data_IF_533808133690
#
_entry.id   IF_533808133690
#
_cell.length_a   1.000
_cell.length_b   1.000
_cell.length_c   1.000
_cell.angle_alpha   90.00
_cell.angle_beta   90.00
_cell.angle_gamma   90.00
#
_symmetry.space_group_name_H-M   'P 1'
#
loop_
_entity.id
_entity.type
_entity.pdbx_description
1 polymer ?
#
# COMPACT_ATOMS: atom_id res chain seq x y z
N UNK A 1 -21.60 -3.27 -7.23
CA UNK A 1 -23.10 -3.99 -7.96
C UNK A 1 -23.78 -4.41 -6.10
N UNK A 2 -23.60 -4.26 -5.22
CA UNK A 2 -24.39 -4.50 -4.15
C UNK A 2 -26.02 -4.30 -4.01
N UNK A 3 -26.31 -3.09 -4.78
CA UNK A 3 -27.23 -2.33 -4.32
C UNK A 3 -28.13 -3.54 -5.70
N UNK A 4 -27.78 -3.48 -6.67
CA UNK A 4 -28.79 -4.48 -7.88
C UNK A 4 -29.06 -5.45 -7.36
N UNK A 5 -27.88 -6.56 -6.33
CA UNK A 5 -27.92 -7.63 -6.24
C UNK A 5 -29.03 -7.60 -4.85
N UNK A 6 -29.32 -6.49 -3.98
CA UNK A 6 -29.88 -6.62 -3.20
C UNK A 6 -31.39 -5.75 -3.61
N UNK A 7 -31.66 -5.92 -4.96
CA UNK A 7 -32.69 -5.66 -5.53
C UNK A 7 -33.66 -3.97 -5.35
N UNK A 8 -32.30 -3.00 -4.86
CA UNK A 8 -33.03 -2.02 -3.81
C UNK A 8 -32.68 -0.93 -5.10
N UNK A 9 -33.52 -0.49 -5.63
CA UNK A 9 -33.82 0.91 -6.24
C UNK A 9 -33.77 2.21 -5.28
N UNK A 10 -33.36 3.54 -6.39
CA UNK A 10 -33.21 4.50 -5.69
C UNK A 10 -34.29 5.11 -4.93
N UNK A 11 -35.75 4.76 -5.11
CA UNK A 11 -36.86 5.07 -5.14
C UNK A 11 -36.61 4.38 -2.93
N UNK A 12 -36.26 3.03 -2.82
CA UNK A 12 -35.78 2.75 -1.33
C UNK A 12 -34.84 3.84 -0.61
N UNK A 13 -34.29 5.20 -0.54
CA UNK A 13 -33.61 5.80 -0.03
C UNK A 13 -32.56 5.36 0.99
N UNK A 14 -32.41 3.75 0.53
CA UNK A 14 -31.57 2.99 1.50
C UNK A 14 -30.54 3.38 1.59
N UNK A 15 -29.89 3.41 2.46
CA UNK A 15 -28.35 4.60 2.55
C UNK A 15 -27.24 3.22 1.92
N UNK A 16 -25.73 3.45 1.55
CA UNK A 16 -25.56 2.38 0.95
C UNK A 16 -24.68 1.18 2.01
N UNK A 17 -24.66 2.45 3.41
CA UNK A 17 -23.95 1.86 4.29
C UNK A 17 -24.60 0.99 5.00
N UNK A 18 -26.28 0.94 5.24
CA UNK A 18 -27.04 -0.31 5.30
C UNK A 18 -26.41 -1.23 4.08
N UNK A 19 -27.03 -1.19 3.22
CA UNK A 19 -26.72 -2.22 1.95
C UNK A 19 -25.72 -3.02 2.66
N UNK A 20 -24.50 -2.41 2.62
CA UNK A 20 -23.15 -2.97 2.67
C UNK A 20 -23.04 -3.59 4.00
N UNK A 21 -23.50 -3.03 5.32
CA UNK A 21 -23.80 -4.07 6.37
C UNK A 21 -24.48 -5.28 6.35
N UNK A 22 -25.92 -5.56 5.39
CA UNK A 22 -26.31 -6.31 5.29
C UNK A 22 -26.10 -7.91 4.86
N UNK A 23 -24.10 -7.28 3.65
CA UNK A 23 -23.48 -8.23 3.09
C UNK A 23 -22.35 -8.45 4.00
N UNK A 24 -22.30 -7.80 4.68
CA UNK A 24 -20.69 -7.90 5.86
C UNK A 24 -19.63 -7.23 4.89
N UNK A 25 -19.76 -6.18 4.16
CA UNK A 25 -18.76 -5.57 3.34
C UNK A 25 -18.33 -4.12 4.12
N UNK A 26 -16.73 -4.29 4.51
CA UNK A 26 -16.09 -3.44 5.77
C UNK A 26 -16.84 -1.74 5.00
N UNK A 27 -16.73 -0.85 5.42
CA UNK A 27 -16.72 0.40 5.47
C UNK A 27 -15.24 1.12 4.48
N UNK A 28 -15.75 1.96 3.79
CA UNK A 28 -14.28 1.94 2.59
C UNK A 28 -13.36 3.28 3.63
N UNK A 29 -13.85 3.62 4.53
CA UNK A 29 -12.68 4.44 5.46
C UNK A 29 -11.86 3.39 5.96
N UNK A 30 -12.76 2.21 6.16
CA UNK A 30 -12.03 1.32 7.17
C UNK A 30 -11.06 0.30 6.04
N UNK A 31 -11.26 0.38 5.49
CA UNK A 31 -10.50 -0.08 3.78
C UNK A 31 -9.01 1.09 3.58
N UNK A 32 -9.35 2.15 3.25
CA UNK A 32 -8.06 3.01 3.22
C UNK A 32 -7.56 3.12 4.59
N UNK A 33 -7.70 3.22 5.66
CA UNK A 33 -7.31 3.18 6.25
C UNK A 33 -5.77 1.75 7.04
N UNK A 34 -7.03 0.64 6.56
CA UNK A 34 -6.14 -0.30 6.24
C UNK A 34 -4.46 -0.59 5.63
N UNK A 35 -5.07 -0.30 3.74
CA UNK A 35 -3.98 0.73 2.97
C UNK A 35 -3.01 0.96 3.35
N UNK A 36 -3.54 2.24 3.94
CA UNK A 36 -2.34 3.47 4.51
C UNK A 36 -1.74 2.56 5.74
N UNK A 37 -1.64 1.99 6.78
CA UNK A 37 -1.38 1.16 7.78
C UNK A 37 -0.20 0.75 7.09
N UNK A 38 -0.79 -0.69 5.97
CA UNK A 38 -0.21 -1.98 5.16
C UNK A 38 0.98 -0.84 4.57
N UNK A 39 1.15 0.06 4.03
CA UNK A 39 2.09 0.56 3.27
C UNK A 39 2.96 1.76 4.68
N UNK A 40 2.46 2.14 5.99
CA UNK A 40 3.51 2.52 6.72
C UNK A 40 4.60 1.46 7.17
N UNK A 41 3.54 0.07 7.38
CA UNK A 41 4.37 -1.19 7.73
C UNK A 41 5.40 -1.45 6.91
N UNK A 42 5.52 -1.28 5.70
CA UNK A 42 6.13 -1.16 4.47
C UNK A 42 7.52 -0.38 4.52
N UNK A 43 6.92 0.83 4.33
CA UNK A 43 7.85 2.01 4.84
C UNK A 43 8.70 1.63 6.21
N UNK A 44 8.51 1.11 7.17
CA UNK A 44 9.06 0.65 8.43
C UNK A 44 10.22 -0.39 8.55
N UNK A 45 9.38 -1.65 7.76
CA UNK A 45 10.31 -2.96 7.27
C UNK A 45 11.59 -2.30 6.07
N UNK A 46 11.31 -1.69 5.51
CA UNK A 46 12.31 -1.12 4.51
C UNK A 46 12.95 -0.42 4.86
N UNK A 47 13.06 0.52 5.70
CA UNK A 47 13.98 1.29 6.96
C UNK A 47 14.84 0.29 7.92
N UNK A 48 13.98 -0.45 8.61
CA UNK A 48 14.99 -1.31 9.36
C UNK A 48 15.59 -2.58 8.83
N UNK A 49 15.09 -2.82 7.10
CA UNK A 49 16.45 -4.17 6.49
C UNK A 49 16.87 -3.17 5.46
N UNK A 50 16.74 -2.14 5.37
CA UNK A 50 17.70 -0.95 4.15
C UNK A 50 18.97 -0.75 4.74
N UNK A 51 20.24 -1.55 4.08
CA UNK A 51 21.34 -1.20 4.59
C UNK A 51 21.74 0.85 4.13
N UNK A 52 22.33 1.38 4.97
CA UNK A 52 22.16 2.89 5.24
C UNK A 52 23.69 2.79 3.68
N UNK A 53 23.07 3.65 2.52
CA UNK A 53 24.21 3.73 1.46
C UNK A 53 24.05 5.24 2.05
N UNK A 54 25.29 5.72 1.57
CA UNK A 54 25.99 7.14 1.55
C UNK A 54 25.85 7.64 0.55
N UNK A 55 24.81 8.25 0.17
CA UNK A 55 24.43 9.25 -1.38
C UNK A 55 24.60 10.38 -0.92
N UNK A 56 25.57 11.47 -1.57
CA UNK A 56 25.45 12.77 -1.65
C UNK A 56 24.45 13.24 -2.37
N UNK A 57 23.79 14.40 -1.72
CA UNK A 57 22.13 14.80 -2.34
C UNK A 57 22.23 15.38 -3.41
N UNK A 58 23.28 15.52 -4.52
CA UNK A 58 23.09 16.02 -5.41
C UNK A 58 23.38 14.73 -6.84
N UNK A 59 23.71 13.65 -5.91
CA UNK A 59 23.47 12.31 -7.38
C UNK A 59 22.41 11.40 -6.79
N UNK A 60 21.49 12.02 -6.45
CA UNK A 60 20.09 11.24 -5.86
C UNK A 60 19.02 12.11 -6.90
N UNK A 61 19.68 12.90 -8.26
CA UNK A 61 18.80 12.99 -9.16
C UNK A 61 19.21 11.80 -10.80
N UNK A 62 20.54 11.62 -10.55
CA UNK A 62 20.98 10.39 -11.72
C UNK A 62 19.94 8.84 -10.90
N UNK A 63 19.12 9.20 -12.23
CA UNK A 63 18.04 8.21 -12.07
C UNK A 63 19.28 6.18 -12.04
N UNK A 64 20.28 6.15 -13.04
CA UNK A 64 20.67 5.07 -12.56
C UNK A 64 21.38 4.84 -11.78
N UNK A 65 22.33 5.53 -11.08
CA UNK A 65 22.40 5.64 -9.63
C UNK A 65 21.61 5.04 -8.92
N UNK A 66 20.27 6.12 -8.55
CA UNK A 66 19.42 5.46 -7.74
C UNK A 66 19.00 3.81 -7.60
N UNK A 67 19.00 3.52 -8.76
CA UNK A 67 18.75 2.33 -9.37
C UNK A 67 19.54 0.89 -8.72
N UNK A 68 20.95 1.17 -8.75
CA UNK A 68 22.42 0.64 -8.48
C UNK A 68 22.08 0.82 -6.74
N UNK A 69 21.48 1.60 -6.26
CA UNK A 69 22.01 2.13 -4.56
C UNK A 69 20.72 1.17 -4.34
N UNK A 70 19.66 1.26 -4.90
CA UNK A 70 18.27 0.65 -4.65
C UNK A 70 18.61 -0.87 -4.16
N UNK A 71 19.44 -1.19 -5.32
CA UNK A 71 19.35 -3.07 -5.34
C UNK A 71 20.65 -3.13 -4.39
N UNK A 72 21.37 -2.23 -3.95
CA UNK A 72 22.45 -2.49 -3.57
C UNK A 72 21.71 -2.68 -1.65
N UNK A 73 20.80 -1.67 -1.90
CA UNK A 73 20.01 -1.07 -0.26
C UNK A 73 18.94 -2.61 0.02
N UNK A 74 18.77 -3.51 -1.07
CA UNK A 74 18.04 -4.55 -1.09
C UNK A 74 18.75 -5.42 0.12
N UNK A 75 17.92 -6.15 1.16
CA UNK A 75 18.22 -6.97 1.60
C UNK A 75 18.30 -8.46 1.24
N UNK A 76 17.67 -8.82 -0.12
CA UNK A 76 17.80 -9.59 -1.12
C UNK A 76 18.88 -9.58 -1.90
N UNK A 77 19.42 -8.49 -2.10
CA UNK A 77 20.73 -8.92 -3.01
C UNK A 77 21.90 -9.17 -2.21
N UNK A 78 21.94 -9.66 -1.17
CA UNK A 78 23.39 -10.49 -0.45
C UNK A 78 23.43 -11.80 -0.74
N UNK A 79 21.84 -12.16 -1.14
CA UNK A 79 21.51 -13.38 -0.97
C UNK A 79 22.11 -14.40 -1.93
N UNK A 80 21.93 -13.96 -3.28
CA UNK A 80 22.30 -13.93 -4.39
C UNK A 80 23.38 -14.23 -4.82
N UNK A 81 24.40 -13.62 -3.79
CA UNK A 81 25.95 -13.68 -3.73
C UNK A 81 26.43 -14.61 -3.64
N UNK A 82 25.92 -15.76 -2.92
CA UNK A 82 26.53 -16.62 -2.03
C UNK A 82 26.77 -18.00 -2.95
#
# INVERSE_FOLDING_TARGET
MLRWTAGVTRLDRISNDAIRERFGVAPIVDKMREARLRWYGHTLRAKNDSVPVNIHPDQAFNREKWRQHIRKADPAYKRDKR
#
